data_IF_110438580794
#
_entry.id   IF_110438580794
#
_cell.length_a   1.000
_cell.length_b   1.000
_cell.length_c   1.000
_cell.angle_alpha   90.00
_cell.angle_beta   90.00
_cell.angle_gamma   90.00
#
_symmetry.space_group_name_H-M   'P 1'
#
loop_
_entity.id
_entity.type
_entity.pdbx_description
1 polymer ?
2 non-polymer ?
#
# COMPACT_ATOMS: atom_id res chain seq x y z
N UNK A 1 -7.12 4.70 0.21
CA UNK A 1 -7.93 4.31 1.41
C UNK A 1 -7.80 5.39 2.47
N UNK A 2 -6.57 5.80 2.75
CA UNK A 2 -6.32 6.83 3.76
C UNK A 2 -6.91 6.40 5.09
N UNK A 3 -7.45 5.19 5.13
CA UNK A 3 -8.03 4.66 6.35
C UNK A 3 -6.97 4.40 7.40
N UNK A 4 -7.38 4.26 8.64
CA UNK A 4 -6.44 4.00 9.71
C UNK A 4 -5.79 2.64 9.49
N UNK A 5 -4.48 2.62 9.55
CA UNK A 5 -3.75 1.37 9.36
C UNK A 5 -3.91 0.89 7.95
N UNK A 6 -4.94 1.37 7.26
CA UNK A 6 -5.14 0.98 5.91
C UNK A 6 -4.03 1.56 5.09
N UNK A 7 -3.72 2.81 5.39
CA UNK A 7 -2.67 3.53 4.69
C UNK A 7 -1.31 2.96 5.05
N UNK A 8 -1.04 2.85 6.34
CA UNK A 8 0.25 2.34 6.78
C UNK A 8 0.45 0.91 6.31
N UNK A 9 -0.57 0.09 6.46
CA UNK A 9 -0.49 -1.29 6.05
C UNK A 9 -0.29 -1.39 4.56
N UNK A 10 -0.85 -0.44 3.83
CA UNK A 10 -0.73 -0.44 2.39
C UNK A 10 0.74 -0.30 1.99
N UNK A 11 1.47 0.59 2.66
CA UNK A 11 2.89 0.74 2.35
C UNK A 11 3.70 -0.41 2.96
N UNK A 12 3.37 -0.75 4.20
CA UNK A 12 4.08 -1.81 4.90
C UNK A 12 3.91 -3.14 4.20
N UNK A 13 2.69 -3.42 3.75
CA UNK A 13 2.41 -4.66 3.07
C UNK A 13 3.23 -4.75 1.80
N UNK A 14 3.38 -3.63 1.10
CA UNK A 14 4.15 -3.60 -0.12
C UNK A 14 5.57 -4.08 0.13
N UNK A 15 5.92 -4.20 1.39
CA UNK A 15 7.25 -4.64 1.76
C UNK A 15 7.41 -6.11 1.40
N UNK A 16 6.34 -6.87 1.59
CA UNK A 16 6.36 -8.30 1.30
C UNK A 16 5.56 -8.61 0.04
N UNK A 17 4.50 -7.84 -0.19
CA UNK A 17 3.64 -8.03 -1.35
C UNK A 17 2.31 -8.64 -0.93
N UNK A 18 1.80 -8.19 0.22
CA UNK A 18 0.53 -8.71 0.74
C UNK A 18 -0.43 -7.57 1.06
N UNK A 19 -0.65 -6.71 0.07
CA UNK A 19 -1.55 -5.58 0.24
C UNK A 19 -3.00 -6.02 0.04
N UNK A 20 -3.93 -5.10 0.30
CA UNK A 20 -5.34 -5.40 0.15
C UNK A 20 -5.71 -5.44 -1.33
N UNK A 21 -4.90 -4.76 -2.14
CA UNK A 21 -5.15 -4.72 -3.58
C UNK A 21 -5.05 -6.11 -4.18
N UNK A 22 -4.17 -6.92 -3.62
CA UNK A 22 -3.98 -8.29 -4.11
C UNK A 22 -3.83 -8.30 -5.63
N UNK A 23 -2.59 -8.41 -6.10
CA UNK A 23 -2.31 -8.45 -7.54
C UNK A 23 -1.25 -7.43 -7.92
N UNK A 24 -0.04 -7.92 -8.17
CA UNK A 24 1.07 -7.03 -8.55
C UNK A 24 1.26 -5.91 -7.54
N UNK A 25 1.27 -6.27 -6.26
CA UNK A 25 1.44 -5.28 -5.20
C UNK A 25 2.73 -4.48 -5.38
N UNK A 26 3.47 -4.76 -6.44
CA UNK A 26 4.71 -4.03 -6.68
C UNK A 26 4.42 -2.54 -6.83
N UNK A 27 3.42 -2.24 -7.63
CA UNK A 27 3.01 -0.85 -7.88
C UNK A 27 2.38 -0.23 -6.64
N UNK A 28 1.89 -1.06 -5.73
CA UNK A 28 1.25 -0.53 -4.52
C UNK A 28 2.21 0.35 -3.74
N UNK A 29 3.51 0.08 -3.87
CA UNK A 29 4.49 0.85 -3.13
C UNK A 29 4.46 2.31 -3.51
N UNK A 30 4.52 2.58 -4.81
CA UNK A 30 4.54 3.97 -5.26
C UNK A 30 3.21 4.64 -5.01
N UNK A 31 2.14 3.86 -5.10
CA UNK A 31 0.80 4.39 -4.88
C UNK A 31 0.78 5.20 -3.59
N UNK A 32 1.58 4.77 -2.63
CA UNK A 32 1.66 5.44 -1.34
C UNK A 32 2.10 6.90 -1.49
N UNK A 33 3.16 7.15 -2.25
CA UNK A 33 3.64 8.52 -2.41
C UNK A 33 2.52 9.38 -2.98
N UNK A 34 1.80 8.81 -3.94
CA UNK A 34 0.70 9.51 -4.60
C UNK A 34 -0.47 9.75 -3.63
N UNK A 35 -0.79 8.74 -2.83
CA UNK A 35 -1.92 8.86 -1.90
C UNK A 35 -1.44 9.48 -0.60
N UNK A 36 -0.45 8.85 0.03
CA UNK A 36 0.08 9.35 1.28
C UNK A 36 1.47 9.95 1.04
N UNK A 37 1.53 11.28 1.06
CA UNK A 37 2.80 11.98 0.86
C UNK A 37 3.76 11.67 1.99
X LIG B 1 -4.98 -11.76 -6.34
X LIG B 1 -5.55 -11.61 -7.75
X LIG B 1 -7.08 -11.50 -7.68
X LIG B 1 -7.48 -10.36 -6.71
X LIG B 1 -9.00 -10.27 -6.54
X LIG B 1 -5.46 -10.60 -5.45
X LIG B 1 -3.55 -11.76 -6.43
X LIG B 1 -5.18 -12.74 -8.55
X LIG B 1 -7.56 -11.21 -9.00
X LIG B 1 -6.90 -10.57 -5.41
X LIG B 1 -9.39 -10.63 -5.22
X LIG B 1 -5.27 -12.72 -5.91
X LIG B 1 -5.12 -10.73 -8.24
X LIG B 1 -7.50 -12.45 -7.37
X LIG B 1 -7.12 -9.40 -7.10
X LIG B 1 -9.33 -9.24 -6.73
X LIG B 1 -9.53 -10.94 -7.24
X LIG B 1 -5.08 -9.63 -5.82
X LIG B 1 -3.22 -11.73 -5.51
X LIG B 1 -5.40 -12.49 -9.47
X LIG B 1 -8.16 -11.93 -9.28
X LIG B 1 -9.94 -9.91 -4.87
#
# INVERSE_FOLDING_TARGET
GLGKAQCAALWLQCASGGTIGCGGGAVACQNYRQFCR
BGC C2 C3 C4 C5 C6 C1 O2 O3 O4 O5 O6 H2 H3 H4 H5 H61 H62 H1 HO2 HO3 HO4 HO6
#
